data_IF_332722244189
#
_entry.id   IF_332722244189
#
_cell.length_a   1.000
_cell.length_b   1.000
_cell.length_c   1.000
_cell.angle_alpha   90.00
_cell.angle_beta   90.00
_cell.angle_gamma   90.00
#
_symmetry.space_group_name_H-M   'P 1'
#
loop_
_entity.id
_entity.type
_entity.pdbx_description
1 polymer ?
#
# COMPACT_ATOMS: atom_id res chain seq x y z
N UNK A 1 -7.19 42.91 -17.60
CA UNK A 1 -7.70 41.52 -17.38
C UNK A 1 -9.42 41.13 -16.28
N UNK A 2 -10.42 40.94 -16.66
CA UNK A 2 -11.37 40.71 -16.12
C UNK A 2 -11.77 40.15 -15.44
N UNK A 3 -12.61 40.88 -14.06
CA UNK A 3 -12.83 39.62 -13.18
C UNK A 3 -13.43 38.42 -13.73
N UNK A 4 -14.47 38.59 -14.59
CA UNK A 4 -15.46 37.48 -15.28
C UNK A 4 -14.67 36.72 -15.56
N UNK A 5 -13.34 36.00 -15.77
CA UNK A 5 -12.82 35.23 -16.22
C UNK A 5 -12.08 34.08 -14.86
N UNK A 6 -12.72 34.29 -13.93
CA UNK A 6 -12.19 33.48 -12.65
C UNK A 6 -13.53 32.62 -12.27
N UNK A 7 -14.23 32.98 -12.32
CA UNK A 7 -15.80 32.29 -12.37
C UNK A 7 -15.94 31.32 -13.62
N UNK A 8 -15.88 30.84 -14.23
CA UNK A 8 -16.02 30.34 -15.48
C UNK A 8 -15.37 28.74 -15.06
N UNK A 9 -13.80 29.30 -14.94
CA UNK A 9 -12.94 28.06 -14.24
C UNK A 9 -13.55 27.02 -13.31
N UNK A 10 -14.87 27.41 -12.55
CA UNK A 10 -15.00 26.57 -11.35
C UNK A 10 -16.32 25.67 -11.58
N UNK A 11 -16.63 25.26 -12.95
CA UNK A 11 -17.82 24.74 -12.90
C UNK A 11 -17.80 23.39 -13.89
N UNK A 12 -16.50 22.71 -13.80
CA UNK A 12 -15.83 22.00 -15.24
C UNK A 12 -15.47 20.86 -14.35
N UNK A 13 -15.71 20.67 -12.90
CA UNK A 13 -14.91 19.55 -12.02
C UNK A 13 -16.22 18.54 -11.37
N UNK A 14 -17.64 18.33 -12.02
CA UNK A 14 -18.60 17.30 -11.60
C UNK A 14 -17.85 16.15 -12.65
N UNK A 15 -17.75 15.04 -11.94
CA UNK A 15 -17.40 13.70 -12.33
C UNK A 15 -16.43 12.93 -12.78
N UNK A 16 -15.42 13.64 -11.79
CA UNK A 16 -14.58 12.03 -11.51
C UNK A 16 -14.53 11.58 -10.33
N UNK A 17 -15.72 10.55 -10.14
CA UNK A 17 -16.15 9.75 -9.33
C UNK A 17 -16.40 8.18 -9.68
N UNK A 18 -15.46 7.97 -10.05
CA UNK A 18 -15.33 6.66 -11.08
C UNK A 18 -14.87 6.23 -9.55
N UNK A 19 -15.99 4.87 -8.63
CA UNK A 19 -15.72 4.13 -7.79
C UNK A 19 -14.64 3.05 -8.79
N UNK A 20 -13.88 3.26 -8.76
CA UNK A 20 -13.26 1.72 -9.30
C UNK A 20 -13.36 0.89 -8.31
N UNK A 21 -14.05 -0.74 -9.11
CA UNK A 21 -14.14 -1.56 -8.18
C UNK A 21 -12.66 -2.40 -7.31
N UNK A 22 -12.67 -2.19 -6.07
CA UNK A 22 -11.71 -2.25 -5.21
C UNK A 22 -11.73 -3.69 -5.08
N UNK A 23 -10.92 -4.06 -6.22
CA UNK A 23 -9.70 -5.60 -5.92
C UNK A 23 -9.55 -5.81 -4.69
N UNK A 24 -9.79 -6.42 -3.70
CA UNK A 24 -9.21 -6.71 -2.58
C UNK A 24 -7.52 -7.00 -2.56
N UNK A 25 -7.10 -6.73 -2.27
CA UNK A 25 -5.39 -7.12 -2.39
C UNK A 25 -5.25 -8.57 -2.01
N UNK A 26 -4.77 -9.52 -2.84
CA UNK A 26 -4.01 -10.61 -2.32
C UNK A 26 -3.36 -10.97 -1.83
N UNK A 27 -3.03 -11.17 -0.50
CA UNK A 27 -2.00 -11.30 0.24
C UNK A 27 -1.52 -13.16 0.67
N UNK A 28 -1.55 -13.74 -0.53
CA UNK A 28 -1.13 -15.22 -0.28
C UNK A 28 0.33 -15.12 -0.32
N UNK A 29 1.00 -16.40 0.81
CA UNK A 29 2.11 -16.04 0.83
C UNK A 29 2.67 -17.87 0.82
N UNK A 30 3.99 -18.34 0.13
CA UNK A 30 4.13 -19.33 -0.64
C UNK A 30 3.51 -20.28 0.24
N UNK A 31 3.76 -20.64 1.56
CA UNK A 31 3.12 -21.33 3.07
C UNK A 31 1.99 -21.90 2.95
N UNK A 32 0.99 -20.90 2.36
CA UNK A 32 -0.40 -21.56 2.65
C UNK A 32 -1.07 -22.47 1.20
N UNK A 33 0.03 -22.57 0.33
CA UNK A 33 0.13 -23.03 -0.68
C UNK A 33 0.73 -24.54 -0.73
N UNK A 34 1.76 -24.40 0.29
CA UNK A 34 2.64 -26.03 0.57
C UNK A 34 3.10 -25.78 1.91
N UNK A 35 2.59 -26.83 2.93
CA UNK A 35 3.06 -26.80 3.92
C UNK A 35 4.30 -26.80 4.07
N UNK A 36 5.24 -27.28 3.72
CA UNK A 36 6.45 -27.77 3.38
C UNK A 36 7.62 -27.13 2.69
N UNK A 37 7.05 -25.85 2.21
CA UNK A 37 7.92 -24.43 1.82
C UNK A 37 7.63 -22.95 2.70
N UNK A 38 8.81 -22.94 3.25
CA UNK A 38 8.84 -21.22 3.54
C UNK A 38 9.12 -20.04 2.42
N UNK A 39 9.03 -19.15 3.24
CA UNK A 39 8.86 -17.80 2.55
C UNK A 39 10.73 -17.23 2.31
N UNK A 40 10.79 -16.60 1.59
CA UNK A 40 11.97 -15.95 1.49
C UNK A 40 11.99 -14.46 2.18
N UNK A 41 13.15 -13.85 2.55
CA UNK A 41 13.01 -12.57 2.84
C UNK A 41 12.04 -11.46 1.80
N UNK A 42 12.38 -11.78 0.29
CA UNK A 42 11.90 -10.93 -0.38
C UNK A 42 10.41 -10.62 -0.52
N UNK A 43 9.95 -12.44 -0.61
CA UNK A 43 8.68 -12.85 -0.92
C UNK A 43 7.64 -12.12 0.40
N UNK A 44 8.63 -12.36 1.89
CA UNK A 44 7.54 -11.97 3.30
C UNK A 44 7.66 -10.18 2.78
N UNK A 45 8.71 -9.08 2.63
CA UNK A 45 8.60 -8.08 2.42
C UNK A 45 7.58 -7.72 1.30
N UNK A 46 7.75 -8.23 0.17
CA UNK A 46 6.40 -7.68 -0.76
C UNK A 46 4.79 -8.02 -0.36
N UNK A 47 4.92 -9.13 0.11
CA UNK A 47 3.52 -9.43 0.80
C UNK A 47 3.10 -8.11 1.69
N UNK A 48 3.93 -7.62 3.02
CA UNK A 48 3.69 -7.57 3.86
C UNK A 48 3.42 -5.31 3.73
N UNK A 49 4.48 -5.47 2.53
CA UNK A 49 4.23 -3.54 1.31
C UNK A 49 2.95 -3.25 0.78
N UNK A 50 2.23 -4.45 0.20
CA UNK A 50 0.94 -4.64 -0.16
C UNK A 50 -0.25 -4.34 1.02
N UNK A 51 -0.13 -5.21 2.48
CA UNK A 51 -0.66 -5.11 3.26
C UNK A 51 -0.95 -3.54 3.92
N UNK A 52 0.77 -2.89 4.33
CA UNK A 52 0.47 -1.44 4.14
C UNK A 52 -0.18 -0.45 3.16
N UNK A 53 0.15 -1.33 1.95
CA UNK A 53 -0.66 -0.11 0.86
C UNK A 53 -2.01 0.25 1.11
N UNK A 54 -2.35 -1.55 1.33
CA UNK A 54 -3.94 -1.52 1.40
C UNK A 54 -4.45 -0.86 2.56
N UNK A 55 -3.71 -0.97 4.20
CA UNK A 55 -4.25 -0.90 4.74
C UNK A 55 -3.85 0.41 5.73
N UNK A 56 -3.47 1.59 5.20
CA UNK A 56 -2.06 2.19 6.05
C UNK A 56 -2.76 3.06 6.89
N UNK A 57 -4.24 3.18 7.36
CA UNK A 57 -4.15 3.18 8.82
C UNK A 57 -3.96 2.41 9.96
N UNK A 58 -3.67 1.47 9.44
CA UNK A 58 -3.98 0.10 10.99
C UNK A 58 -2.75 -0.47 10.21
N UNK A 59 -2.07 -0.67 9.26
CA UNK A 59 -0.89 -1.23 9.44
C UNK A 59 0.29 -0.67 9.00
N UNK A 60 1.72 -0.33 9.67
CA UNK A 60 2.32 0.73 8.92
C UNK A 60 3.74 -0.73 8.68
N UNK A 61 4.05 -0.26 7.87
CA UNK A 61 5.64 -1.32 7.99
C UNK A 61 6.80 -0.01 7.65
N UNK A 62 7.45 0.30 8.28
CA UNK A 62 8.91 0.57 8.27
C UNK A 62 9.98 0.43 8.74
N UNK A 63 11.21 0.19 7.90
CA UNK A 63 12.66 0.16 7.65
C UNK A 63 13.10 0.90 8.95
N UNK A 64 13.66 0.52 9.89
CA UNK A 64 14.44 0.54 11.32
C UNK A 64 15.91 0.14 11.33
N UNK A 65 16.07 -0.15 10.45
CA UNK A 65 18.19 -1.01 10.36
C UNK A 65 18.25 -1.54 9.31
N UNK A 66 19.65 -1.76 9.40
CA UNK A 66 20.22 -3.13 8.34
C UNK A 66 20.45 -4.17 9.05
N UNK A 67 19.94 -4.96 8.79
CA UNK A 67 20.64 -6.69 9.03
C UNK A 67 22.45 -6.60 8.46
N UNK A 68 22.80 -7.93 9.32
CA UNK A 68 24.38 -7.96 9.08
C UNK A 68 24.65 -8.28 7.46
N UNK A 69 24.07 -8.24 6.83
CA UNK A 69 24.49 -9.10 5.36
C UNK A 69 23.89 -7.48 4.40
N UNK A 70 23.02 -6.75 5.09
CA UNK A 70 22.66 -5.27 4.88
C UNK A 70 21.59 -4.91 4.11
N UNK A 71 20.72 -5.83 4.09
CA UNK A 71 19.16 -5.79 3.89
C UNK A 71 18.38 -4.99 5.19
N UNK A 72 17.63 -4.47 4.90
CA UNK A 72 16.38 -3.66 5.81
C UNK A 72 16.02 -4.69 6.51
N UNK A 73 15.94 -3.70 7.88
CA UNK A 73 15.08 -4.68 8.79
C UNK A 73 13.79 -3.69 8.75
N UNK A 74 12.69 -4.51 8.86
CA UNK A 74 11.47 -3.84 9.06
C UNK A 74 10.68 -4.08 10.23
N UNK A 75 10.35 -3.20 10.64
CA UNK A 75 9.06 -3.21 12.02
C UNK A 75 7.35 -3.00 11.20
N UNK A 76 6.65 -3.62 11.37
CA UNK A 76 5.46 -3.40 11.17
C UNK A 76 4.50 -3.13 12.15
N UNK A 77 3.38 -2.16 12.59
CA UNK A 77 2.97 -1.89 13.69
C UNK A 77 1.29 -2.02 13.15
N UNK A 78 0.64 -3.08 14.03
CA UNK A 78 -0.54 -3.19 13.47
C UNK A 78 -1.48 -2.54 14.50
N UNK A 79 -2.55 -1.60 14.50
CA UNK A 79 -3.09 -0.99 15.55
C UNK A 79 -4.71 -0.64 15.52
N UNK A 80 -5.67 -0.99 16.22
CA UNK A 80 -6.87 -1.36 16.09
C UNK A 80 -7.69 -0.02 17.08
#
# INVERSE_FOLDING_TARGET
>A
MSRSQALTLLLLFPFLSCKMPRTMPLFSIPFEKNDNQTLSYREAIACYEKMAAAYPKIFQLTPTGSTDVGEPLHVAVLNT
#
